data_IF_590650599469
#
_entry.id   IF_590650599469
#
_cell.length_a   1.000
_cell.length_b   1.000
_cell.length_c   1.000
_cell.angle_alpha   90.00
_cell.angle_beta   90.00
_cell.angle_gamma   90.00
#
_symmetry.space_group_name_H-M   'P 1'
#
loop_
_entity.id
_entity.type
_entity.pdbx_description
1 polymer ?
#
# COMPACT_ATOMS: atom_id res chain seq x y z
N UNK A 1 15.11 42.65 13.58
CA UNK A 1 14.82 41.95 14.94
C UNK A 1 13.48 40.86 14.99
N UNK A 2 12.17 41.53 14.28
CA UNK A 2 10.65 41.09 14.35
C UNK A 2 10.60 39.79 13.79
N UNK A 3 11.03 40.01 12.40
CA UNK A 3 10.61 38.66 12.03
C UNK A 3 10.82 37.34 11.97
N UNK A 4 12.56 36.89 13.06
CA UNK A 4 13.16 36.54 13.48
C UNK A 4 12.17 35.69 14.91
N UNK A 5 11.66 36.79 15.58
CA UNK A 5 10.66 36.47 16.64
C UNK A 5 9.03 35.75 16.23
N UNK A 6 8.73 36.53 15.01
CA UNK A 6 7.74 35.86 14.19
C UNK A 6 7.69 34.32 13.73
N UNK A 7 8.89 34.03 13.37
CA UNK A 7 9.41 32.57 12.82
C UNK A 7 9.01 31.51 13.84
N UNK A 8 10.16 31.99 14.84
CA UNK A 8 9.97 31.22 16.45
C UNK A 8 8.67 31.10 16.95
N UNK A 9 8.13 31.76 17.32
CA UNK A 9 6.75 31.46 17.19
C UNK A 9 6.14 31.02 16.60
N UNK A 10 5.44 30.99 15.16
CA UNK A 10 5.20 29.99 14.49
C UNK A 10 5.47 28.57 14.21
N UNK A 11 6.83 28.20 14.56
CA UNK A 11 7.61 27.21 14.29
C UNK A 11 7.49 26.61 15.76
N UNK A 12 7.59 27.07 17.29
CA UNK A 12 6.60 26.65 18.24
C UNK A 12 5.12 26.54 18.42
N UNK A 13 4.75 26.98 17.73
CA UNK A 13 2.62 27.03 17.87
C UNK A 13 3.10 25.60 16.99
N UNK A 14 3.55 25.81 15.40
CA UNK A 14 3.22 24.41 14.76
C UNK A 14 4.17 23.26 15.12
N UNK A 15 5.17 22.92 16.45
CA UNK A 15 5.51 22.25 17.12
C UNK A 15 4.98 21.73 18.58
N UNK A 16 4.04 23.08 18.79
CA UNK A 16 3.02 22.45 20.20
C UNK A 16 1.68 21.73 19.11
N UNK A 17 1.25 22.42 18.15
CA UNK A 17 -0.06 21.82 17.63
C UNK A 17 0.38 20.68 16.80
N UNK A 18 1.73 20.00 16.53
CA UNK A 18 2.36 18.70 16.31
C UNK A 18 2.41 17.82 17.62
N UNK A 19 2.73 18.35 18.39
CA UNK A 19 2.70 17.87 19.67
C UNK A 19 1.22 17.20 20.43
N UNK A 20 0.50 18.53 20.50
CA UNK A 20 -0.94 18.57 20.91
C UNK A 20 -1.78 17.04 20.20
N UNK A 21 -1.48 17.21 18.87
CA UNK A 21 -1.92 15.58 17.70
C UNK A 21 -1.36 14.29 18.26
N UNK A 22 -0.22 14.58 19.29
CA UNK A 22 0.41 13.21 20.05
C UNK A 22 -0.23 13.11 21.37
N UNK A 23 -0.77 13.91 21.76
CA UNK A 23 -1.67 13.69 23.56
C UNK A 23 -2.82 13.21 23.20
N UNK A 24 -2.95 11.97 24.21
CA UNK A 24 -4.05 10.91 24.21
C UNK A 24 -4.97 11.73 24.76
N UNK A 25 -6.40 11.52 24.23
CA UNK A 25 -7.55 11.62 23.88
C UNK A 25 -8.51 12.06 25.19
N UNK A 26 -7.59 10.49 26.59
CA UNK A 26 -8.33 10.18 27.41
C UNK A 26 -7.32 10.62 28.53
N UNK A 27 -8.38 11.99 29.42
CA UNK A 27 -7.73 11.98 30.99
C UNK A 27 -7.77 10.84 31.85
N UNK A 28 -6.47 10.47 32.32
CA UNK A 28 -6.57 9.60 33.11
C UNK A 28 -7.43 9.80 35.09
N UNK A 29 -7.60 9.16 35.30
CA UNK A 29 -8.25 8.97 36.61
C UNK A 29 -6.78 8.44 37.40
N UNK A 30 -5.62 9.13 38.29
CA UNK A 30 -4.88 8.21 38.72
C UNK A 30 -5.36 7.59 39.58
N UNK A 31 -4.83 5.96 39.86
CA UNK A 31 -5.20 4.92 40.80
C UNK A 31 -4.54 5.80 42.16
N UNK A 32 -5.63 6.08 42.78
CA UNK A 32 -4.76 7.10 44.29
C UNK A 32 -4.01 5.43 44.90
N UNK A 33 -3.15 5.78 45.01
CA UNK A 33 -2.54 4.58 46.17
C UNK A 33 -2.79 4.79 47.58
N UNK A 34 -4.23 4.10 47.35
CA UNK A 34 -5.09 4.32 48.88
C UNK A 34 -5.41 2.88 49.36
N UNK A 35 -6.18 2.49 48.26
CA UNK A 35 -7.81 1.50 48.48
C UNK A 35 -7.67 0.54 47.43
N UNK A 36 -7.01 0.21 46.22
CA UNK A 36 -7.06 -0.38 45.07
C UNK A 36 -5.78 -1.65 45.49
N UNK A 37 -6.24 -2.68 45.20
CA UNK A 37 -5.27 -4.15 44.87
C UNK A 37 -3.74 -3.48 44.03
N UNK A 38 -2.51 -4.27 44.28
CA UNK A 38 -1.53 -3.25 43.36
C UNK A 38 -1.71 -3.99 41.96
N UNK A 39 -2.40 -5.16 41.93
CA UNK A 39 -2.86 -5.72 40.72
C UNK A 39 -3.55 -4.87 39.64
N UNK A 40 -4.61 -4.25 39.98
CA UNK A 40 -5.71 -3.64 39.31
C UNK A 40 -4.91 -2.09 38.66
N UNK A 41 -3.97 -1.66 39.36
CA UNK A 41 -3.30 -0.32 39.10
C UNK A 41 -2.17 -0.73 37.90
N UNK A 42 -1.74 -1.89 38.09
CA UNK A 42 -0.52 -2.31 36.93
C UNK A 42 -1.02 -2.49 35.52
N UNK A 43 -2.49 -2.79 35.77
CA UNK A 43 -3.32 -3.23 34.67
C UNK A 43 -3.75 -2.37 34.18
N UNK A 44 -4.73 -1.32 35.03
CA UNK A 44 -4.57 0.54 34.22
C UNK A 44 -4.09 0.94 33.82
N UNK A 45 -2.31 0.79 33.73
CA UNK A 45 -1.40 1.44 34.21
C UNK A 45 -0.98 1.15 32.48
N UNK A 46 -1.32 -0.18 32.44
CA UNK A 46 -0.49 -1.08 31.25
C UNK A 46 -1.53 -0.68 29.97
N UNK A 47 -2.99 -0.77 30.27
CA UNK A 47 -4.07 -0.41 29.44
C UNK A 47 -4.34 1.28 29.08
N UNK A 48 -3.40 2.23 29.77
CA UNK A 48 -3.50 3.59 29.28
C UNK A 48 -2.13 4.19 28.21
N UNK A 49 -1.08 3.03 28.93
CA UNK A 49 0.20 2.96 27.89
C UNK A 49 0.04 2.35 26.65
N UNK A 50 -0.81 1.27 26.00
CA UNK A 50 -1.28 0.76 25.37
C UNK A 50 -2.13 1.58 24.60
N UNK A 51 -3.21 2.31 25.22
CA UNK A 51 -4.13 3.19 24.54
C UNK A 51 -3.57 4.60 23.70
N UNK A 52 -2.56 4.83 24.68
CA UNK A 52 -1.82 5.66 23.99
C UNK A 52 -0.92 5.20 22.69
N UNK A 53 -0.28 4.22 23.01
CA UNK A 53 0.78 3.81 21.72
C UNK A 53 -0.11 3.81 20.33
N UNK A 54 -1.41 3.04 20.31
CA UNK A 54 -2.44 2.88 19.57
C UNK A 54 -3.03 4.07 19.39
N UNK A 55 -3.00 5.08 19.99
CA UNK A 55 -3.46 6.44 19.46
C UNK A 55 -2.28 7.45 18.37
N UNK A 56 -0.91 6.91 18.65
CA UNK A 56 0.41 7.02 17.90
C UNK A 56 -0.38 6.61 16.89
N UNK A 57 0.07 5.36 17.12
CA UNK A 57 0.08 4.27 15.71
C UNK A 57 -0.94 4.81 14.76
N UNK A 58 -2.37 4.93 15.07
CA UNK A 58 -3.73 5.29 14.63
C UNK A 58 -3.58 6.48 14.09
N UNK A 59 -3.13 7.52 14.61
CA UNK A 59 -2.47 8.85 14.09
C UNK A 59 -2.16 9.15 12.49
N UNK A 60 -0.75 8.03 13.12
CA UNK A 60 0.04 8.03 12.05
C UNK A 60 -0.04 7.32 10.71
N UNK A 61 -1.17 6.42 11.01
CA UNK A 61 -1.29 5.91 10.30
C UNK A 61 -2.72 6.57 9.18
N UNK A 62 -3.46 7.12 10.23
CA UNK A 62 -4.29 8.31 9.36
C UNK A 62 -3.56 9.63 8.52
N UNK A 63 -2.55 9.76 8.87
CA UNK A 63 -1.64 10.64 7.79
C UNK A 63 -1.19 10.20 6.75
N UNK A 64 -0.62 8.62 7.10
CA UNK A 64 -0.17 7.91 5.48
C UNK A 64 -1.26 7.72 4.40
N UNK A 65 -2.22 7.60 5.55
CA UNK A 65 -3.11 6.74 4.25
C UNK A 65 -4.01 8.14 4.02
N UNK A 66 -4.07 9.17 4.20
CA UNK A 66 -4.15 10.32 4.17
C UNK A 66 -2.85 11.01 2.51
N UNK A 67 -1.72 11.25 2.97
CA UNK A 67 -0.92 10.75 1.92
C UNK A 67 -0.99 9.83 0.62
N UNK A 68 -1.18 8.75 0.95
CA UNK A 68 -1.63 7.94 0.21
C UNK A 68 -2.65 7.80 -1.01
N UNK A 69 -3.98 8.35 -0.25
CA UNK A 69 -4.89 8.88 -1.15
C UNK A 69 -4.58 9.98 -2.08
N UNK A 70 -3.88 11.02 -1.64
CA UNK A 70 -3.66 12.39 -2.54
C UNK A 70 -2.18 11.54 -3.39
N UNK A 71 -1.30 11.06 -3.26
CA UNK A 71 -0.08 10.16 -4.54
C UNK A 71 -1.26 9.75 -5.55
N UNK A 72 -2.61 8.61 -4.85
CA UNK A 72 -3.44 7.94 -6.00
C UNK A 72 -3.99 8.94 -6.97
N UNK A 73 -4.19 10.16 -6.48
CA UNK A 73 -5.17 10.89 -7.28
C UNK A 73 -4.45 11.66 -8.21
N UNK A 74 -2.93 11.90 -7.74
CA UNK A 74 -1.82 11.94 -9.34
C UNK A 74 -1.83 11.36 -10.11
N UNK A 75 -2.76 11.31 -11.32
CA UNK A 75 -2.57 10.61 -12.41
C UNK A 75 -1.32 10.83 -13.15
N UNK A 76 -0.45 9.95 -13.60
CA UNK A 76 0.63 10.28 -14.32
C UNK A 76 0.68 10.64 -15.86
N UNK A 77 -0.59 10.41 -16.33
CA UNK A 77 -0.82 10.31 -17.50
C UNK A 77 -1.25 11.64 -17.97
N UNK A 78 -1.12 12.12 -19.06
CA UNK A 78 -1.47 13.41 -20.01
C UNK A 78 -0.76 13.99 -20.71
N UNK A 79 -1.21 15.16 -20.76
CA UNK A 79 -0.60 16.37 -21.38
C UNK A 79 0.42 16.89 -20.86
N UNK A 80 1.28 16.28 -19.83
CA UNK A 80 2.60 16.77 -19.31
C UNK A 80 3.23 17.82 -20.72
N UNK A 81 3.64 18.63 -20.40
CA UNK A 81 4.91 19.77 -21.15
C UNK A 81 5.95 19.09 -21.04
N UNK A 82 6.57 18.70 -20.26
CA UNK A 82 7.97 18.56 -19.79
C UNK A 82 8.09 16.46 -20.78
N UNK A 83 6.91 15.81 -20.31
CA UNK A 83 7.12 14.08 -20.91
C UNK A 83 6.87 14.33 -22.72
N UNK A 84 6.28 15.48 -23.12
CA UNK A 84 5.66 15.57 -24.56
C UNK A 84 6.94 16.69 -25.53
N UNK A 85 7.85 16.95 -24.58
CA UNK A 85 8.96 17.79 -25.00
C UNK A 85 10.03 16.48 -25.24
N UNK A 86 10.22 15.77 -24.12
CA UNK A 86 11.49 14.89 -24.20
C UNK A 86 10.70 13.96 -25.32
N UNK A 87 10.11 13.67 -24.96
CA UNK A 87 9.62 12.34 -26.03
C UNK A 87 9.60 12.10 -27.47
N UNK A 88 9.00 13.87 -27.76
CA UNK A 88 9.67 14.27 -29.33
C UNK A 88 10.95 14.05 -29.42
N UNK A 89 12.22 14.30 -28.74
CA UNK A 89 13.66 14.58 -29.05
C UNK A 89 14.05 13.19 -28.89
N UNK A 90 13.66 12.12 -28.03
CA UNK A 90 13.62 11.01 -28.83
C UNK A 90 13.16 9.92 -29.39
N UNK A 91 12.02 10.38 -29.95
CA UNK A 91 11.42 9.81 -31.35
C UNK A 91 12.11 10.19 -32.63
N UNK A 92 12.58 11.79 -32.25
CA UNK A 92 13.34 12.44 -33.57
C UNK A 92 15.47 11.74 -33.90
N UNK A 93 15.52 11.58 -32.20
CA UNK A 93 16.50 10.28 -32.21
C UNK A 93 16.40 9.34 -32.92
N UNK A 94 15.22 8.52 -32.78
CA UNK A 94 14.90 7.44 -32.91
C UNK A 94 15.01 7.65 -34.04
N UNK A 95 14.18 8.33 -35.13
CA UNK A 95 14.28 8.17 -36.80
C UNK A 95 15.15 8.44 -37.36
N UNK A 96 16.52 9.24 -36.61
CA UNK A 96 17.90 8.88 -36.98
C UNK A 96 18.55 7.78 -37.21
N UNK A 97 18.51 6.94 -35.31
CA UNK A 97 18.59 5.51 -35.87
C UNK A 97 17.58 4.75 -36.98
N UNK A 98 16.60 4.95 -37.39
CA UNK A 98 16.20 3.71 -38.62
C UNK A 98 16.93 4.05 -39.56
N UNK A 99 17.26 4.95 -40.13
CA UNK A 99 18.87 4.82 -41.23
C UNK A 99 19.85 4.28 -40.93
N UNK A 100 20.43 4.44 -39.82
CA UNK A 100 21.31 3.65 -39.73
C UNK A 100 21.15 1.80 -39.73
N UNK A 101 19.98 1.81 -39.18
CA UNK A 101 19.74 -0.09 -39.44
C UNK A 101 19.24 -0.43 -40.51
N UNK A 102 18.64 0.97 -41.21
CA UNK A 102 18.18 0.33 -42.65
C UNK A 102 19.84 0.12 -43.83
N UNK A 103 20.83 0.57 -43.21
CA UNK A 103 21.86 0.71 -43.86
C UNK A 103 22.54 -0.67 -43.38
N UNK A 104 22.31 -1.31 -42.07
CA UNK A 104 22.78 -2.21 -41.39
C UNK A 104 22.15 -3.72 -41.72
N UNK A 105 20.93 -3.66 -41.63
CA UNK A 105 20.10 -4.58 -42.70
C UNK A 105 20.97 -4.81 -44.62
N UNK A 106 21.08 -3.47 -45.13
CA UNK A 106 21.33 -3.76 -45.96
C UNK A 106 22.58 -4.71 -46.51
N UNK A 107 23.93 -4.38 -45.85
CA UNK A 107 25.09 -4.82 -45.27
C UNK A 107 24.60 -6.77 -45.14
N UNK A 108 23.80 -6.83 -44.10
CA UNK A 108 23.32 -7.98 -43.59
C UNK A 108 22.47 -8.78 -44.41
N UNK A 109 22.44 -8.41 -46.02
CA UNK A 109 21.40 -9.23 -47.08
C UNK A 109 22.89 -9.29 -47.98
N UNK A 110 23.55 -8.23 -47.78
CA UNK A 110 24.74 -8.53 -48.84
C UNK A 110 25.56 -9.90 -48.44
N UNK A 111 26.01 -9.76 -47.11
CA UNK A 111 27.00 -10.80 -46.44
C UNK A 111 25.92 -12.29 -45.61
N UNK A 112 24.85 -12.42 -46.90
CA UNK A 112 23.80 -13.33 -46.63
C UNK A 112 23.72 -13.79 -44.82
N UNK A 113 23.75 -12.83 -44.24
CA UNK A 113 23.50 -13.15 -42.49
C UNK A 113 22.06 -13.63 -42.51
N UNK A 114 21.80 -14.81 -42.36
CA UNK A 114 20.37 -15.19 -42.79
C UNK A 114 19.26 -14.70 -41.69
N UNK A 115 19.83 -14.59 -39.94
CA UNK A 115 19.15 -13.76 -39.27
C UNK A 115 18.64 -12.06 -39.48
N UNK A 116 19.47 -10.99 -39.75
CA UNK A 116 19.86 -10.25 -39.91
C UNK A 116 19.15 -9.70 -41.78
N UNK A 117 18.80 -10.78 -42.50
CA UNK A 117 18.36 -10.38 -43.59
C UNK A 117 17.24 -9.30 -44.09
N UNK A 118 17.10 -8.33 -44.88
CA UNK A 118 16.21 -7.56 -45.18
C UNK A 118 14.93 -8.49 -45.03
N UNK A 119 14.55 -9.41 -45.86
CA UNK A 119 13.03 -9.90 -45.91
C UNK A 119 12.81 -10.87 -44.31
N UNK A 120 13.72 -11.03 -43.56
CA UNK A 120 12.88 -11.09 -42.10
C UNK A 120 12.52 -10.27 -41.62
N UNK A 121 13.35 -9.02 -41.63
CA UNK A 121 13.16 -8.06 -40.80
C UNK A 121 12.38 -6.93 -41.47
N UNK A 122 12.06 -7.12 -42.22
CA UNK A 122 11.08 -5.49 -42.69
C UNK A 122 10.08 -5.37 -42.10
N UNK A 123 9.04 -6.41 -42.12
CA UNK A 123 7.67 -6.07 -41.69
C UNK A 123 8.03 -5.89 -40.06
N UNK A 124 8.53 -5.91 -39.17
CA UNK A 124 9.37 -5.81 -38.19
C UNK A 124 9.46 -4.24 -38.20
N UNK A 125 10.17 -3.73 -39.15
CA UNK A 125 10.79 -2.40 -39.13
C UNK A 125 9.69 -1.72 -39.56
N UNK A 126 8.85 -1.79 -40.77
CA UNK A 126 7.99 -1.16 -40.63
C UNK A 126 6.99 -0.84 -39.97
N UNK A 127 6.35 -1.96 -39.08
CA UNK A 127 5.62 -1.63 -38.08
C UNK A 127 5.72 -0.64 -36.99
N UNK A 128 7.28 -0.74 -36.51
CA UNK A 128 8.10 -0.19 -35.42
C UNK A 128 7.88 1.47 -35.96
N UNK A 129 8.05 1.17 -37.14
CA UNK A 129 8.54 2.90 -37.85
C UNK A 129 7.36 3.67 -37.77
N UNK A 130 5.62 3.14 -37.56
CA UNK A 130 4.63 3.42 -37.61
C UNK A 130 4.23 4.00 -36.02
N UNK A 131 4.41 2.31 -35.56
CA UNK A 131 4.31 2.59 -33.82
C UNK A 131 5.24 3.84 -32.94
N UNK A 132 6.29 3.80 -33.51
CA UNK A 132 7.48 4.92 -32.53
C UNK A 132 6.49 6.04 -32.21
N UNK A 133 5.65 6.84 -33.77
CA UNK A 133 5.02 7.65 -33.79
C UNK A 133 3.80 8.08 -32.99
N UNK A 134 3.28 6.59 -32.55
CA UNK A 134 2.25 6.66 -31.70
C UNK A 134 2.92 5.93 -30.03
N UNK A 135 3.64 5.66 -29.97
CA UNK A 135 4.42 5.00 -28.25
C UNK A 135 3.72 5.96 -27.38
N UNK A 136 3.39 7.40 -27.50
CA UNK A 136 3.43 8.10 -26.22
C UNK A 136 1.76 8.01 -26.40
N UNK A 137 0.81 7.65 -27.12
CA UNK A 137 -0.62 7.28 -26.79
C UNK A 137 -0.92 6.42 -26.55
N UNK A 138 -0.30 4.73 -26.94
CA UNK A 138 -0.28 3.71 -27.13
C UNK A 138 -0.07 3.77 -25.19
N UNK A 139 0.80 4.47 -24.31
CA UNK A 139 1.85 4.56 -23.25
C UNK A 139 0.27 5.05 -22.13
N UNK A 140 0.06 6.68 -22.51
CA UNK A 140 -1.51 7.12 -22.41
C UNK A 140 -2.84 6.32 -21.96
N UNK A 141 -2.82 5.44 -23.33
CA UNK A 141 -4.27 4.61 -23.27
C UNK A 141 -4.33 3.72 -22.03
N UNK A 142 -2.64 2.89 -21.86
CA UNK A 142 -2.86 2.10 -20.66
C UNK A 142 -2.64 2.71 -19.69
N UNK A 143 -1.97 3.67 -19.39
CA UNK A 143 -1.95 4.40 -17.85
C UNK A 143 -3.75 4.63 -17.70
N UNK A 144 -4.35 5.03 -18.50
CA UNK A 144 -5.88 5.60 -18.73
C UNK A 144 -6.69 3.99 -17.86
N UNK A 145 -6.50 2.82 -18.86
CA UNK A 145 -6.88 2.04 -18.12
C UNK A 145 -6.80 0.98 -16.72
N UNK A 146 -5.18 1.49 -16.51
CA UNK A 146 -5.21 1.16 -15.16
C UNK A 146 -5.87 1.82 -14.27
N UNK A 147 -5.62 3.37 -14.41
CA UNK A 147 -6.56 4.61 -13.62
C UNK A 147 -8.14 3.96 -13.32
N UNK A 148 -8.61 3.58 -14.43
CA UNK A 148 -10.01 3.28 -14.57
C UNK A 148 -10.30 2.17 -13.28
N UNK A 149 -9.86 0.85 -13.66
CA UNK A 149 -9.08 -0.03 -12.43
C UNK A 149 -8.93 -0.04 -11.47
N UNK A 150 -8.16 1.15 -10.87
CA UNK A 150 -7.99 1.80 -9.76
C UNK A 150 -8.95 2.49 -9.29
N UNK A 151 -9.92 3.28 -9.80
CA UNK A 151 -11.15 3.97 -9.55
C UNK A 151 -12.00 3.79 -9.08
N UNK A 152 -12.10 2.15 -9.75
CA UNK A 152 -13.07 0.97 -9.00
C UNK A 152 -13.24 0.59 -7.58
N UNK A 153 -11.97 0.56 -7.39
CA UNK A 153 -11.46 0.27 -5.69
C UNK A 153 -11.56 1.19 -5.11
N UNK A 154 -11.05 2.10 -5.10
CA UNK A 154 -10.88 3.87 -4.40
C UNK A 154 -13.15 3.99 -4.34
N UNK A 155 -13.64 3.91 -5.10
CA UNK A 155 -15.00 3.92 -5.29
C UNK A 155 -15.61 2.77 -4.31
N UNK A 156 -14.84 1.41 -4.06
CA UNK A 156 -15.67 0.45 -3.51
C UNK A 156 -14.79 0.58 -1.82
N UNK A 157 -13.47 0.97 -1.80
CA UNK A 157 -12.97 1.43 -0.54
C UNK A 157 -13.63 2.65 0.19
N UNK A 158 -14.03 3.58 -0.43
CA UNK A 158 -14.43 4.98 0.22
C UNK A 158 -13.11 5.24 0.53
N UNK A 159 -13.42 6.59 1.68
CA UNK A 159 -12.18 6.86 2.36
C UNK A 159 -11.58 6.00 3.22
N UNK A 160 -10.38 5.73 2.79
CA UNK A 160 -9.35 4.83 2.88
C UNK A 160 -8.56 5.24 4.24
N UNK A 161 -8.51 6.53 4.74
CA UNK A 161 -8.39 7.21 6.09
C UNK A 161 -9.23 7.09 7.18
N UNK A 162 -10.54 7.21 7.01
CA UNK A 162 -11.12 6.85 7.81
C UNK A 162 -11.84 5.24 8.29
N UNK A 163 -11.65 4.39 7.70
CA UNK A 163 -11.86 2.88 7.88
C UNK A 163 -10.76 2.07 8.60
N UNK A 164 -9.52 2.70 7.53
CA UNK A 164 -8.44 2.37 8.47
C UNK A 164 -8.32 2.53 9.77
N UNK A 165 -8.42 4.10 10.03
CA UNK A 165 -8.45 4.49 11.58
C UNK A 165 -9.42 4.17 12.55
N UNK A 166 -10.73 3.86 12.05
CA UNK A 166 -11.78 2.56 12.81
C UNK A 166 -11.06 1.75 12.87
N UNK A 167 -10.73 0.76 12.16
CA UNK A 167 -10.23 -0.29 12.48
C UNK A 167 -8.45 -0.45 13.07
N UNK A 168 -8.07 0.76 13.72
CA UNK A 168 -6.97 0.69 14.32
C UNK A 168 -7.31 1.02 15.51
N UNK A 169 -8.73 1.25 16.35
CA UNK A 169 -8.98 1.45 17.31
C UNK A 169 -8.98 0.08 18.26
N UNK A 170 -8.01 -0.15 19.36
CA UNK A 170 -8.01 -1.08 20.36
C UNK A 170 -9.32 -1.95 20.74
N UNK A 171 -10.27 -1.12 21.08
CA UNK A 171 -11.43 -1.28 21.06
C UNK A 171 -12.52 -1.77 20.13
N UNK A 172 -11.95 -1.64 18.76
CA UNK A 172 -12.22 -2.12 17.45
C UNK A 172 -11.96 -3.85 17.51
N UNK A 173 -10.39 -3.37 17.43
CA UNK A 173 -9.20 -4.80 17.09
C UNK A 173 -9.62 -5.95 18.28
N UNK A 174 -9.92 -5.52 19.83
CA UNK A 174 -10.28 -6.49 20.64
C UNK A 174 -11.51 -6.03 21.69
N UNK A 175 -12.22 -6.20 21.56
CA UNK A 175 -13.45 -5.91 22.12
C UNK A 175 -13.93 -5.78 23.73
N UNK A 176 -13.20 -7.33 23.72
CA UNK A 176 -13.00 -7.30 25.45
C UNK A 176 -12.11 -6.82 26.18
N UNK A 177 -10.94 -6.18 26.15
CA UNK A 177 -10.09 -5.52 26.45
C UNK A 177 -10.35 -4.30 27.43
N UNK A 178 -11.72 -3.93 27.50
CA UNK A 178 -12.34 -3.01 27.94
C UNK A 178 -13.14 -3.28 29.30
N UNK A 179 -13.02 -5.32 29.49
CA UNK A 179 -13.65 -5.79 30.53
C UNK A 179 -12.82 -6.26 31.10
N UNK A 180 -11.27 -6.35 31.13
CA UNK A 180 -10.37 -6.74 31.50
C UNK A 180 -10.06 -6.23 32.80
N UNK A 181 -10.31 -5.07 33.26
CA UNK A 181 -10.63 -4.10 34.54
C UNK A 181 -10.78 -5.12 35.63
N UNK A 182 -11.73 -6.64 35.49
CA UNK A 182 -11.67 -7.03 36.86
C UNK A 182 -10.58 -8.13 37.01
N UNK A 183 -10.54 -8.10 38.34
CA UNK A 183 -9.13 -8.53 38.67
C UNK A 183 -8.59 -9.60 38.11
N UNK A 184 -9.22 -10.80 37.44
CA UNK A 184 -8.69 -12.42 36.81
C UNK A 184 -8.60 -12.43 35.59
N UNK A 185 -7.76 -11.87 34.93
CA UNK A 185 -7.13 -11.34 33.67
C UNK A 185 -5.64 -10.64 33.72
N UNK A 186 -4.89 -10.98 34.60
CA UNK A 186 -3.45 -10.22 34.47
C UNK A 186 -2.70 -10.51 33.49
N UNK A 187 -2.74 -12.08 32.68
CA UNK A 187 -1.48 -12.25 31.79
C UNK A 187 -2.42 -12.67 30.37
N UNK A 188 -3.75 -12.71 30.33
CA UNK A 188 -4.31 -12.79 29.12
C UNK A 188 -4.51 -11.22 28.78
N UNK A 189 -4.90 -10.24 28.89
CA UNK A 189 -4.95 -8.79 28.24
C UNK A 189 -3.79 -8.20 27.93
N UNK A 190 -3.01 -8.49 28.79
CA UNK A 190 -1.36 -7.58 28.42
C UNK A 190 -0.89 -8.83 27.20
N UNK A 191 -0.61 -10.17 27.15
CA UNK A 191 -0.40 -10.95 25.64
C UNK A 191 -1.40 -9.99 24.65
N UNK A 192 -3.33 -9.72 24.62
CA UNK A 192 -3.63 -9.47 23.68
C UNK A 192 -3.18 -8.10 23.27
N UNK A 193 -3.30 -7.17 24.33
CA UNK A 193 -2.78 -5.74 23.73
C UNK A 193 -1.28 -5.68 23.58
N UNK A 194 -0.10 -6.65 23.10
CA UNK A 194 1.11 -6.89 22.49
C UNK A 194 0.93 -7.18 21.14
N UNK A 195 -0.28 -8.17 21.01
CA UNK A 195 -0.34 -8.31 19.39
C UNK A 195 -1.57 -7.31 19.12
N UNK A 196 -2.31 -7.15 19.29
CA UNK A 196 -2.70 -5.92 18.86
C UNK A 196 -1.83 -4.82 18.77
N UNK A 197 -1.14 -4.74 19.14
CA UNK A 197 0.29 -3.15 19.12
C UNK A 197 1.08 -3.51 17.94
N UNK A 198 1.46 -5.46 17.83
CA UNK A 198 2.32 -5.65 16.71
C UNK A 198 1.31 -5.87 15.44
N UNK A 199 0.17 -6.30 15.10
CA UNK A 199 -0.60 -6.13 13.90
C UNK A 199 -0.49 -4.86 13.64
N UNK A 200 -0.88 -3.55 14.67
CA UNK A 200 -1.09 -2.49 13.90
C UNK A 200 -0.16 -1.51 13.31
N UNK A 201 1.09 -2.35 13.45
CA UNK A 201 2.79 -2.17 13.31
C UNK A 201 2.57 -2.54 12.01
N UNK A 202 2.12 -3.55 11.58
CA UNK A 202 2.17 -4.38 10.69
C UNK A 202 1.22 -3.54 9.73
N UNK A 203 0.05 -3.43 10.01
CA UNK A 203 -0.90 -2.42 8.60
C UNK A 203 -0.44 -0.89 8.44
N UNK A 204 0.34 -0.44 9.28
CA UNK A 204 0.88 0.96 9.34
C UNK A 204 2.02 0.86 8.31
N UNK A 205 3.02 -0.11 8.73
CA UNK A 205 4.16 -0.35 7.62
C UNK A 205 3.47 -0.81 6.17
N UNK A 206 2.51 -1.62 6.40
CA UNK A 206 1.80 -2.18 4.83
C UNK A 206 1.40 -1.01 4.11
N UNK A 207 0.80 0.16 4.52
CA UNK A 207 0.26 1.40 3.93
C UNK A 207 1.87 2.53 3.74
N UNK A 208 2.78 2.52 4.46
CA UNK A 208 3.89 3.03 4.48
C UNK A 208 4.43 2.78 3.09
N UNK A 209 4.81 1.47 3.23
CA UNK A 209 5.38 0.73 2.02
C UNK A 209 4.51 1.13 0.43
N UNK A 210 3.23 1.31 0.78
CA UNK A 210 2.27 1.70 -0.49
C UNK A 210 2.31 3.01 -1.08
N UNK A 211 2.31 3.88 0.11
CA UNK A 211 2.79 5.11 -0.31
C UNK A 211 3.96 5.54 -1.28
N UNK A 212 4.73 5.22 -0.49
CA UNK A 212 6.51 5.10 -1.11
C UNK A 212 6.10 4.86 -2.54
N UNK A 213 5.68 3.61 -2.88
CA UNK A 213 5.99 3.19 -4.13
C UNK A 213 4.99 3.95 -4.84
N UNK A 214 3.43 4.35 -4.30
CA UNK A 214 3.06 5.29 -5.04
C UNK A 214 3.56 6.59 -5.69
N UNK A 215 4.30 7.29 -4.70
CA UNK A 215 5.10 8.71 -4.90
C UNK A 215 5.81 8.50 -6.33
N UNK A 216 6.84 7.21 -6.06
CA UNK A 216 8.08 6.84 -6.85
C UNK A 216 7.42 6.57 -8.13
N UNK A 217 6.06 5.76 -7.90
CA UNK A 217 5.51 5.56 -9.19
C UNK A 217 5.09 6.63 -10.55
N UNK A 218 4.71 7.59 -10.08
CA UNK A 218 4.48 8.99 -11.12
C UNK A 218 5.86 9.05 -11.94
N UNK A 219 7.12 9.48 -11.38
CA UNK A 219 8.61 9.74 -12.29
C UNK A 219 8.94 8.63 -12.86
N UNK A 220 8.66 7.57 -12.47
CA UNK A 220 9.36 6.32 -13.25
C UNK A 220 8.41 5.78 -14.24
N UNK A 221 7.05 6.53 -14.22
CA UNK A 221 6.04 6.20 -15.32
C UNK A 221 6.49 7.23 -16.58
N UNK A 222 6.79 8.56 -16.20
CA UNK A 222 6.99 9.77 -17.10
C UNK A 222 8.57 9.09 -17.49
N UNK A 223 9.64 8.75 -17.26
CA UNK A 223 10.50 8.11 -17.85
C UNK A 223 10.34 6.84 -18.68
N UNK A 224 9.83 6.09 -18.22
CA UNK A 224 9.24 5.37 -18.93
C UNK A 224 8.18 5.75 -20.57
N UNK A 225 7.73 6.41 -20.24
CA UNK A 225 6.54 7.42 -21.34
C UNK A 225 7.93 8.00 -22.29
N UNK A 226 8.81 8.84 -21.89
CA UNK A 226 9.71 9.42 -22.62
C UNK A 226 10.59 8.89 -23.42
N UNK A 227 11.30 7.24 -22.22
CA UNK A 227 11.91 6.35 -23.39
C UNK A 227 11.48 5.47 -24.25
N UNK A 228 10.31 5.70 -24.41
CA UNK A 228 9.39 4.51 -25.17
C UNK A 228 10.00 4.32 -26.54
N UNK A 229 10.13 5.88 -27.53
CA UNK A 229 10.27 5.14 -28.70
C UNK A 229 11.40 4.52 -29.10
N UNK A 230 12.73 4.52 -27.84
CA UNK A 230 13.63 3.25 -28.02
C UNK A 230 12.95 2.01 -27.43
N UNK A 231 12.42 2.08 -26.56
CA UNK A 231 11.90 1.00 -26.43
C UNK A 231 11.36 0.25 -27.79
N UNK A 232 10.37 1.04 -28.54
CA UNK A 232 9.93 0.01 -29.45
C UNK A 232 11.03 0.10 -30.26
N UNK A 233 11.95 0.64 -30.97
CA UNK A 233 12.93 0.77 -31.77
C UNK A 233 13.82 -0.79 -31.29
N UNK A 234 14.22 -1.44 -30.01
CA UNK A 234 15.15 -2.41 -29.90
C UNK A 234 13.85 -3.81 -30.23
N UNK A 235 12.78 -3.33 -30.72
CA UNK A 235 12.39 -4.54 -31.46
C UNK A 235 12.74 -4.99 -32.42
N UNK A 236 12.86 -4.06 -33.58
CA UNK A 236 13.27 -4.47 -34.87
C UNK A 236 14.58 -5.55 -34.89
N UNK A 237 15.87 -5.04 -33.99
CA UNK A 237 17.01 -6.03 -33.86
C UNK A 237 16.60 -7.17 -33.22
N UNK A 238 16.47 -8.64 -33.66
CA UNK A 238 16.24 -9.89 -32.70
C UNK A 238 17.54 -9.92 -31.79
N UNK A 239 18.70 -9.47 -31.65
CA UNK A 239 19.21 -9.22 -30.17
C UNK A 239 19.13 -8.12 -29.11
N UNK A 240 18.54 -7.20 -29.58
CA UNK A 240 17.85 -6.31 -28.35
C UNK A 240 16.94 -6.49 -28.27
N UNK A 241 15.81 -7.31 -28.73
CA UNK A 241 14.75 -7.43 -27.62
C UNK A 241 14.11 -7.77 -26.55
N UNK A 242 15.17 -8.03 -26.19
CA UNK A 242 15.73 -7.99 -24.62
C UNK A 242 14.62 -6.87 -23.76
N UNK A 243 15.30 -5.45 -24.62
CA UNK A 243 15.05 -4.15 -23.84
C UNK A 243 13.80 -4.10 -24.13
N UNK A 244 13.36 -4.43 -25.35
CA UNK A 244 11.43 -3.74 -25.42
C UNK A 244 10.70 -4.74 -24.22
N UNK A 245 11.20 -6.16 -24.24
CA UNK A 245 10.58 -7.13 -23.19
C UNK A 245 11.00 -6.23 -21.68
N UNK A 246 12.38 -5.83 -21.36
CA UNK A 246 12.05 -5.35 -20.07
C UNK A 246 11.12 -4.33 -20.00
N UNK A 247 11.35 -3.30 -20.73
CA UNK A 247 9.97 -1.93 -20.92
C UNK A 247 8.67 -2.34 -20.61
N UNK A 248 8.15 -3.45 -21.43
CA UNK A 248 6.70 -3.76 -21.21
C UNK A 248 6.56 -4.14 -19.43
N UNK A 249 7.41 -5.08 -19.22
CA UNK A 249 7.39 -5.58 -17.91
C UNK A 249 7.22 -4.81 -16.84
N UNK A 250 8.15 -3.53 -17.01
CA UNK A 250 8.33 -2.36 -16.12
C UNK A 250 7.20 -1.85 -16.23
N UNK A 251 6.54 -1.28 -17.50
CA UNK A 251 5.82 -0.16 -18.01
C UNK A 251 4.10 -0.82 -17.28
N UNK A 252 3.94 -2.50 -17.57
CA UNK A 252 2.86 -2.83 -16.66
C UNK A 252 2.96 -3.26 -15.40
N UNK A 253 4.51 -3.26 -14.73
CA UNK A 253 4.32 -3.53 -13.27
C UNK A 253 3.98 -2.49 -12.26
N UNK A 254 4.34 -1.32 -12.81
CA UNK A 254 4.25 0.14 -12.55
C UNK A 254 3.16 0.50 -12.45
N UNK A 255 1.98 0.14 -14.15
CA UNK A 255 0.91 0.69 -13.73
C UNK A 255 -0.14 -0.53 -13.36
N UNK A 256 0.21 -1.06 -13.18
CA UNK A 256 -0.90 -2.14 -12.29
C UNK A 256 0.08 -2.14 -10.78
N UNK A 257 0.76 -2.36 -10.55
CA UNK A 257 1.28 -2.25 -9.08
C UNK A 257 -0.43 -1.39 -7.89
N UNK A 258 -0.93 -0.29 -8.21
CA UNK A 258 -1.58 0.68 -8.01
C UNK A 258 -3.16 -0.32 -7.81
N UNK A 259 -3.59 -0.57 -8.92
CA UNK A 259 -5.27 -1.17 -9.13
C UNK A 259 -4.98 -2.94 -8.61
N UNK A 260 -3.54 -3.53 -8.49
CA UNK A 260 -3.87 -4.66 -7.67
C UNK A 260 -3.29 -4.35 -6.03
N UNK A 261 -2.99 -3.62 -5.80
CA UNK A 261 -2.36 -3.20 -4.56
C UNK A 261 -3.57 -2.54 -3.63
N UNK A 262 -4.67 -1.84 -4.04
CA UNK A 262 -5.77 -1.17 -3.94
C UNK A 262 -7.24 -2.82 -4.06
N UNK A 263 -6.75 -3.71 -4.83
CA UNK A 263 -7.21 -5.07 -4.37
C UNK A 263 -7.33 -5.92 -3.34
N UNK A 264 -6.21 -5.62 -2.77
CA UNK A 264 -5.78 -6.58 -1.99
C UNK A 264 -6.66 -5.60 -0.46
N UNK A 265 -5.95 -4.55 -0.55
CA UNK A 265 -6.57 -3.49 0.20
C UNK A 265 -7.69 -3.63 0.64
N UNK A 266 -8.81 -3.61 -0.55
CA UNK A 266 -10.41 -3.95 -0.26
C UNK A 266 -10.70 -4.99 0.19
N UNK A 267 -9.64 -6.11 -0.17
CA UNK A 267 -10.40 -7.83 0.04
C UNK A 267 -10.17 -8.12 1.93
N UNK A 268 -8.76 -7.18 2.31
CA UNK A 268 -8.57 -7.23 3.50
C UNK A 268 -9.53 -5.94 4.39
N UNK A 269 -9.95 -4.84 3.98
CA UNK A 269 -11.16 -4.53 4.65
C UNK A 269 -12.36 -4.98 4.22
N UNK A 270 -12.48 -5.97 3.45
CA UNK A 270 -14.20 -6.66 3.69
C UNK A 270 -13.88 -7.61 5.06
N UNK A 271 -13.01 -8.30 4.52
CA UNK A 271 -12.54 -9.37 5.61
C UNK A 271 -12.86 -8.22 7.17
N UNK A 272 -12.33 -7.31 7.41
CA UNK A 272 -12.22 -6.67 8.85
C UNK A 272 -13.32 -6.22 9.20
N UNK A 273 -14.25 -5.59 8.04
CA UNK A 273 -15.56 -5.44 8.14
C UNK A 273 -16.19 -6.86 8.39
N UNK A 274 -16.18 -7.82 8.15
CA UNK A 274 -17.30 -9.19 8.39
C UNK A 274 -16.71 -10.08 9.27
N UNK A 275 -15.27 -9.58 10.10
CA UNK A 275 -14.78 -10.10 11.35
C UNK A 275 -15.66 -10.52 12.39
N UNK A 276 -17.24 -10.07 13.21
CA UNK A 276 -17.81 -10.06 14.17
C UNK A 276 -18.66 -11.62 13.53
N UNK A 277 -19.31 -11.05 12.12
CA UNK A 277 -20.07 -12.37 11.35
C UNK A 277 -19.62 -13.74 11.93
N UNK A 278 -18.27 -13.60 11.39
CA UNK A 278 -17.22 -14.81 11.12
C UNK A 278 -17.10 -15.55 12.26
N UNK A 279 -16.80 -14.56 13.32
CA UNK A 279 -16.61 -15.20 14.55
C UNK A 279 -17.63 -15.48 15.36
N UNK A 280 -18.92 -14.70 15.34
CA UNK A 280 -20.27 -15.31 15.66
C UNK A 280 -20.59 -16.52 15.06
N UNK A 281 -20.18 -16.90 14.19
CA UNK A 281 -20.66 -18.28 13.01
C UNK A 281 -19.76 -19.13 13.58
N UNK A 282 -18.77 -18.86 13.47
CA UNK A 282 -17.67 -19.86 14.54
C UNK A 282 -17.76 -20.16 16.12
N UNK A 283 -18.52 -19.18 16.67
CA UNK A 283 -18.98 -19.50 18.25
C UNK A 283 -20.39 -20.20 18.11
N UNK A 284 -20.69 -19.85 17.01
CA UNK A 284 -22.30 -21.27 16.63
C UNK A 284 -21.84 -22.34 16.21
N UNK A 285 -20.86 -22.34 15.39
CA UNK A 285 -20.70 -23.77 14.91
C UNK A 285 -19.75 -24.90 16.54
N UNK A 286 -19.12 -24.06 16.80
CA UNK A 286 -18.37 -24.80 18.30
C UNK A 286 -19.48 -25.29 19.16
N UNK A 287 -20.95 -24.09 19.12
CA UNK A 287 -21.70 -24.75 20.43
C UNK A 287 -22.37 -25.73 20.30
N UNK A 288 -23.18 -26.02 18.90
CA UNK A 288 -23.82 -27.56 18.59
C UNK A 288 -22.85 -28.70 17.76
N UNK A 289 -21.74 -28.21 18.15
CA UNK A 289 -20.94 -29.87 18.09
C UNK A 289 -20.22 -30.14 19.89
N UNK A 290 -21.56 -29.88 20.80
CA UNK A 290 -21.37 -29.80 22.11
C UNK A 290 -20.12 -29.68 23.15
N UNK A 291 -19.42 -28.45 22.80
CA UNK A 291 -18.32 -27.54 22.92
C UNK A 291 -18.96 -26.52 24.06
N UNK A 292 -18.86 -26.62 25.31
CA UNK A 292 -19.57 -25.98 26.04
C UNK A 292 -19.59 -24.29 26.03
N UNK A 293 -18.05 -23.80 25.70
CA UNK A 293 -18.23 -22.62 24.75
C UNK A 293 -16.87 -22.85 23.87
N UNK A 294 -16.75 -22.24 22.58
CA UNK A 294 -16.07 -22.26 21.56
C UNK A 294 -14.94 -21.51 21.56
N UNK A 295 -14.91 -19.79 23.08
CA UNK A 295 -14.46 -19.58 23.27
C UNK A 295 -13.30 -20.13 24.83
N UNK A 296 -14.06 -21.12 25.39
CA UNK A 296 -13.00 -21.60 26.06
C UNK A 296 -11.99 -22.15 25.97
N UNK A 297 -11.59 -22.48 24.87
CA UNK A 297 -10.12 -23.33 24.69
C UNK A 297 -9.28 -21.84 24.47
N UNK A 298 -8.61 -21.07 25.15
CA UNK A 298 -8.05 -20.18 25.27
C UNK A 298 -6.16 -20.90 24.43
N UNK A 299 -5.72 -20.24 24.30
CA UNK A 299 -4.47 -20.62 23.62
C UNK A 299 -3.78 -21.55 24.78
N UNK A 300 -3.42 -20.39 25.62
CA UNK A 300 -3.07 -20.83 27.20
C UNK A 300 -4.17 -21.22 28.19
N UNK A 301 -4.43 -21.98 28.60
CA UNK A 301 -4.37 -22.49 30.19
C UNK A 301 -5.06 -21.53 31.23
N UNK A 302 -5.85 -21.16 31.43
CA UNK A 302 -6.15 -19.40 32.17
C UNK A 302 -6.49 -18.36 31.76
N UNK A 303 -6.39 -18.17 30.20
CA UNK A 303 -6.10 -16.98 30.17
C UNK A 303 -8.23 -16.44 29.57
N UNK A 304 -8.48 -15.23 29.87
CA UNK A 304 -9.80 -15.12 29.32
C UNK A 304 -9.90 -15.72 28.27
N UNK A 305 -11.44 -15.49 27.88
CA UNK A 305 -11.49 -15.61 26.02
C UNK A 305 -11.66 -15.10 25.08
N UNK A 306 -10.60 -13.68 25.78
CA UNK A 306 -10.45 -12.38 24.79
C UNK A 306 -9.32 -12.67 23.54
N UNK A 307 -8.18 -13.77 23.77
CA UNK A 307 -7.39 -14.18 22.55
C UNK A 307 -7.70 -15.98 22.12
N UNK A 308 -8.64 -16.16 21.37
CA UNK A 308 -8.65 -17.39 20.70
C UNK A 308 -7.66 -17.65 19.39
N UNK A 309 -7.94 -18.79 19.03
CA UNK A 309 -6.70 -19.20 18.39
C UNK A 309 -7.64 -18.85 16.94
N UNK A 310 -8.49 -18.30 16.67
CA UNK A 310 -9.78 -18.06 15.70
C UNK A 310 -9.23 -16.29 15.46
N UNK A 311 -9.48 -15.70 16.72
CA UNK A 311 -9.09 -14.23 16.44
C UNK A 311 -7.61 -13.94 15.84
N UNK A 312 -6.42 -14.73 16.30
CA UNK A 312 -4.79 -14.42 16.39
C UNK A 312 -5.06 -15.05 14.31
N UNK A 313 -5.52 -15.96 14.15
CA UNK A 313 -5.81 -16.78 12.53
C UNK A 313 -6.57 -15.54 11.71
N UNK A 314 -7.52 -15.23 11.76
CA UNK A 314 -8.24 -14.35 10.94
C UNK A 314 -7.29 -12.56 11.00
N UNK A 315 -6.84 -12.25 12.02
CA UNK A 315 -6.01 -11.09 12.19
C UNK A 315 -4.67 -11.27 11.33
N UNK A 316 -3.99 -12.32 11.24
CA UNK A 316 -3.09 -12.40 10.77
C UNK A 316 -3.33 -13.03 9.33
N UNK A 317 -3.70 -13.68 9.13
CA UNK A 317 -4.69 -13.26 7.39
C UNK A 317 -5.31 -12.51 6.99
N UNK A 318 -6.05 -11.43 7.96
CA UNK A 318 -6.20 -9.87 7.30
C UNK A 318 -4.29 -8.97 7.03
N UNK A 319 -3.72 -9.64 7.91
CA UNK A 319 -2.67 -8.57 7.76
C UNK A 319 -1.43 -9.46 6.16
N UNK A 320 -1.40 -10.35 6.34
CA UNK A 320 -1.33 -11.34 5.03
C UNK A 320 -1.58 -10.84 3.98
N UNK A 321 -3.07 -10.54 4.16
CA UNK A 321 -3.83 -10.10 2.63
C UNK A 321 -3.08 -8.63 2.32
N UNK A 322 -3.19 -7.87 3.30
CA UNK A 322 -2.93 -6.26 3.14
C UNK A 322 -1.75 -6.54 2.27
N UNK A 323 -0.78 -6.77 3.13
CA UNK A 323 0.74 -7.12 2.67
C UNK A 323 0.73 -7.64 1.30
N UNK A 324 0.19 -9.07 0.98
CA UNK A 324 0.15 -9.07 -0.27
C UNK A 324 -0.49 -8.43 -1.59
N UNK A 325 -0.34 -7.08 -1.48
CA UNK A 325 -0.50 -5.94 -2.35
C UNK A 325 0.40 -5.22 -2.61
N UNK A 326 1.31 -5.48 -1.48
CA UNK A 326 3.08 -4.68 -1.76
C UNK A 326 4.32 -6.02 -2.50
N UNK A 327 3.74 -7.11 -3.35
CA UNK A 327 4.84 -7.67 -3.83
C UNK A 327 4.44 -8.05 -5.00
#
# INVERSE_FOLDING_TARGET
>A
MQLKQRQKIISTVTLLAFLSFFLPTYFIHACVLGWDPIGTCILEGSFSFASMIFGLIGNLTAIVAKGLNYAIFVRPGGNILIVDTTWKILRDFSNMIFIVLLIYMAFATIFDQGKYRFESMIVRFLIVAVLINFSLVIGNFIIDFCQVLTNIFLGSIGNLGDRLGTFMNPVVLFPDITKIATADATTGGLISIVFAIILSLIFLFSILVALVFAIVRTPIIWALLIVSPLAWMSYILPSSGGWWKKWWNQFFGWNLFLPVYLFFIYLGLIFLSKRDEIMGAVIQANKTAGATNPTDVPLLAGLTNSLSFNHLFFYLFTAFVMVGGTW
#
